data_IF_563679652511
#
_entry.id   IF_563679652511
#
_cell.length_a   1.000
_cell.length_b   1.000
_cell.length_c   1.000
_cell.angle_alpha   90.00
_cell.angle_beta   90.00
_cell.angle_gamma   90.00
#
_symmetry.space_group_name_H-M   'P 1'
#
loop_
_entity.id
_entity.type
_entity.pdbx_description
1 polymer ?
#
# COMPACT_ATOMS: atom_id res chain seq x y z
N UNK A 1 27.36 6.75 4.03
CA UNK A 1 26.34 6.37 4.36
C UNK A 1 25.52 8.16 4.50
N UNK A 2 24.52 8.24 4.18
CA UNK A 2 23.71 9.44 4.67
C UNK A 2 23.82 9.81 6.05
N UNK A 3 23.73 8.70 6.81
CA UNK A 3 23.62 8.31 8.42
C UNK A 3 25.00 9.01 8.94
N UNK A 4 26.37 9.12 7.95
CA UNK A 4 27.79 9.67 8.85
C UNK A 4 27.61 11.01 8.76
N UNK A 5 26.59 11.86 8.26
CA UNK A 5 26.43 13.22 8.61
C UNK A 5 25.95 13.16 10.01
N UNK A 6 25.40 12.51 10.85
CA UNK A 6 25.07 12.42 12.00
C UNK A 6 25.99 11.97 12.78
N UNK A 7 26.64 10.97 12.70
CA UNK A 7 27.20 9.94 13.73
C UNK A 7 28.96 9.97 13.34
N UNK A 8 29.19 10.70 12.04
CA UNK A 8 31.08 10.35 11.75
C UNK A 8 31.82 11.82 12.42
N UNK A 9 33.17 11.33 12.66
CA UNK A 9 33.65 12.65 12.96
C UNK A 9 33.45 12.89 14.25
N UNK A 10 34.88 13.99 14.99
CA UNK A 10 34.60 14.57 16.12
C UNK A 10 33.70 15.59 16.64
N UNK A 11 33.40 16.13 15.62
CA UNK A 11 32.04 17.15 15.47
C UNK A 11 30.84 16.82 15.73
N UNK A 12 30.42 15.14 15.35
CA UNK A 12 29.39 14.70 16.04
C UNK A 12 29.32 13.95 16.84
N UNK A 13 30.64 14.09 17.83
CA UNK A 13 30.00 13.61 19.08
C UNK A 13 29.20 14.18 20.08
N UNK A 14 28.07 15.01 19.89
CA UNK A 14 27.30 15.75 20.76
C UNK A 14 26.18 15.07 20.41
N UNK A 15 26.11 14.53 19.10
CA UNK A 15 24.92 13.95 18.36
C UNK A 15 25.00 12.13 18.95
N UNK A 16 26.39 11.95 18.27
CA UNK A 16 26.73 10.32 19.13
C UNK A 16 25.97 9.94 20.97
N UNK A 17 25.90 10.89 21.62
CA UNK A 17 26.08 10.89 22.76
C UNK A 17 24.44 11.01 23.09
N UNK A 18 23.97 11.69 22.52
CA UNK A 18 22.25 11.40 21.79
C UNK A 18 21.83 9.79 21.71
N UNK A 19 22.56 9.38 20.41
CA UNK A 19 22.22 8.26 20.04
C UNK A 19 22.96 6.46 20.79
N UNK A 20 23.89 7.16 22.35
CA UNK A 20 24.17 6.49 23.14
C UNK A 20 22.88 6.58 24.20
N UNK A 21 22.41 7.09 24.26
CA UNK A 21 21.17 7.35 25.35
C UNK A 21 20.14 6.73 24.78
N UNK A 22 19.56 6.90 23.29
CA UNK A 22 18.51 5.72 22.95
C UNK A 22 19.34 4.00 22.95
N UNK A 23 20.26 3.76 23.46
CA UNK A 23 20.86 2.29 23.69
C UNK A 23 22.04 2.14 22.55
N UNK A 24 22.12 2.69 21.67
CA UNK A 24 23.09 2.60 20.41
C UNK A 24 24.47 1.94 20.77
N UNK A 25 24.85 0.55 19.89
CA UNK A 25 26.15 0.32 20.61
C UNK A 25 26.95 0.77 19.34
N UNK A 26 28.53 0.95 19.69
CA UNK A 26 29.50 1.21 18.65
C UNK A 26 29.16 0.10 17.74
N UNK A 27 29.14 -0.72 17.55
CA UNK A 27 28.80 -1.72 16.36
C UNK A 27 27.51 -1.40 15.45
N UNK A 28 26.15 -1.03 16.37
CA UNK A 28 25.33 -0.45 15.40
C UNK A 28 25.64 1.25 14.54
N UNK A 29 26.46 1.71 15.53
CA UNK A 29 26.65 3.05 14.67
C UNK A 29 27.37 3.14 13.17
N UNK A 30 27.82 1.96 13.31
CA UNK A 30 28.94 1.69 11.89
C UNK A 30 27.74 1.18 10.72
N UNK A 31 26.52 0.73 11.35
CA UNK A 31 25.85 0.12 10.19
C UNK A 31 24.82 1.30 9.46
N UNK A 32 24.10 0.53 7.87
CA UNK A 32 22.93 1.42 7.79
C UNK A 32 21.69 1.65 8.77
N UNK A 33 21.27 2.71 8.51
CA UNK A 33 20.23 3.20 9.87
C UNK A 33 19.20 3.27 8.76
N UNK A 34 17.77 2.48 9.65
CA UNK A 34 16.64 2.03 8.53
C UNK A 34 15.82 3.49 9.42
N UNK A 35 15.21 3.80 8.56
CA UNK A 35 13.87 4.42 9.26
C UNK A 35 12.20 3.96 8.73
N UNK A 36 12.14 3.24 9.95
CA UNK A 36 10.15 2.56 9.74
C UNK A 36 9.91 3.54 10.50
N UNK A 37 8.75 4.09 9.06
CA UNK A 37 7.64 5.11 9.41
C UNK A 37 6.70 3.91 9.76
N UNK A 38 6.23 4.06 10.70
CA UNK A 38 4.95 3.32 11.60
C UNK A 38 3.77 4.35 11.44
N UNK A 39 2.78 3.83 11.05
CA UNK A 39 1.34 4.63 11.13
C UNK A 39 0.19 3.82 11.79
N UNK A 40 0.75 2.75 13.04
CA UNK A 40 0.14 2.65 14.11
C UNK A 40 -0.70 3.49 14.87
N UNK A 41 -2.02 3.22 15.49
CA UNK A 41 -2.74 3.77 16.39
C UNK A 41 -3.60 2.67 16.99
N UNK A 42 -4.42 3.26 17.47
CA UNK A 42 -5.48 2.16 17.87
C UNK A 42 -7.19 3.10 17.53
N UNK A 43 -6.78 4.04 16.91
CA UNK A 43 -8.60 4.43 16.49
C UNK A 43 -8.88 3.48 15.45
N UNK A 44 -8.10 3.09 14.33
CA UNK A 44 -7.99 3.19 12.88
C UNK A 44 -7.91 1.58 12.90
N UNK A 45 -8.90 0.75 12.47
CA UNK A 45 -9.26 -0.61 12.16
C UNK A 45 -8.09 -1.34 11.63
N UNK A 46 -7.95 -0.14 10.26
CA UNK A 46 -6.35 -0.73 9.46
C UNK A 46 -4.51 -0.98 9.73
N UNK A 47 -4.81 -0.34 11.62
CA UNK A 47 -3.50 0.47 11.91
C UNK A 47 -3.49 -0.74 13.23
N UNK A 48 -4.07 -0.78 14.04
CA UNK A 48 -3.94 -1.26 14.94
C UNK A 48 -3.43 -2.46 15.32
N UNK A 49 -2.88 -3.30 13.95
CA UNK A 49 -1.87 -4.86 14.18
C UNK A 49 -0.75 -3.76 13.98
N UNK A 50 -0.72 -2.64 12.77
CA UNK A 50 1.06 -2.09 12.31
C UNK A 50 1.85 -2.58 13.29
N UNK A 51 1.81 -2.56 14.08
CA UNK A 51 2.72 -2.59 15.46
C UNK A 51 3.65 -4.24 15.33
N UNK A 52 2.82 -5.10 15.28
CA UNK A 52 3.28 -6.23 15.03
C UNK A 52 4.32 -6.51 13.36
N UNK A 53 3.65 -5.79 12.31
CA UNK A 53 4.14 -5.47 11.14
C UNK A 53 5.63 -5.15 11.46
N UNK A 54 5.85 -4.00 11.93
CA UNK A 54 6.80 -2.64 12.33
C UNK A 54 8.12 -3.70 13.21
N UNK A 55 7.72 -4.44 13.89
CA UNK A 55 8.64 -5.24 14.31
C UNK A 55 8.89 -6.41 13.79
N UNK A 56 8.18 -7.31 12.59
CA UNK A 56 8.78 -7.67 11.42
C UNK A 56 9.59 -6.83 10.88
N UNK A 57 9.48 -6.01 10.43
CA UNK A 57 10.31 -5.03 9.69
C UNK A 57 11.69 -5.26 9.96
N UNK A 58 12.04 -4.64 11.38
CA UNK A 58 13.06 -4.71 12.36
C UNK A 58 13.74 -5.89 12.59
N UNK A 59 13.05 -6.75 12.40
CA UNK A 59 13.84 -8.21 12.83
C UNK A 59 14.17 -8.29 11.19
N UNK A 60 13.85 -8.04 10.29
CA UNK A 60 14.28 -8.28 8.64
C UNK A 60 15.75 -7.15 8.36
N UNK A 61 15.31 -6.50 8.83
CA UNK A 61 16.42 -4.85 8.94
C UNK A 61 17.98 -5.48 9.62
N UNK A 62 17.52 -5.84 11.03
CA UNK A 62 18.42 -6.37 11.39
C UNK A 62 19.29 -7.40 10.91
N UNK A 63 18.42 -8.34 10.96
CA UNK A 63 19.00 -9.61 9.96
C UNK A 63 20.12 -9.47 8.57
N UNK A 64 19.26 -8.65 8.32
CA UNK A 64 20.64 -7.89 7.10
C UNK A 64 21.48 -7.13 7.19
N UNK A 65 21.40 -6.73 8.20
CA UNK A 65 22.74 -5.66 8.62
C UNK A 65 22.56 -4.26 9.16
N UNK A 66 21.42 -4.29 8.78
CA UNK A 66 20.93 -2.49 9.20
C UNK A 66 20.37 -2.57 10.73
N UNK A 67 20.41 -0.78 11.08
CA UNK A 67 19.85 -0.35 12.45
C UNK A 67 18.63 0.06 12.61
N UNK A 68 17.01 -0.53 12.70
CA UNK A 68 16.10 -0.28 12.32
C UNK A 68 15.75 0.82 13.73
N UNK A 69 14.97 1.89 13.01
CA UNK A 69 14.67 3.02 13.55
C UNK A 69 12.94 3.17 13.93
N UNK A 70 12.30 3.19 14.54
CA UNK A 70 10.76 3.59 14.26
C UNK A 70 10.60 5.27 15.10
N UNK A 71 10.11 5.47 13.52
CA UNK A 71 9.22 7.36 13.87
C UNK A 71 7.97 7.29 13.70
N UNK A 72 6.64 7.60 13.93
CA UNK A 72 5.39 7.60 13.67
C UNK A 72 4.69 8.42 12.09
N UNK A 73 4.00 8.01 11.71
CA UNK A 73 2.96 8.94 10.60
C UNK A 73 1.83 8.91 11.08
N UNK A 74 0.94 10.03 11.11
CA UNK A 74 -0.65 10.07 11.30
C UNK A 74 -0.92 8.97 10.41
N UNK A 75 -2.58 9.00 10.63
CA UNK A 75 -3.50 8.19 9.95
C UNK A 75 -5.09 8.59 9.94
N UNK A 76 -5.68 8.87 9.52
CA UNK A 76 -7.62 9.22 9.59
C UNK A 76 -8.21 8.16 9.09
N UNK A 77 -9.12 7.25 9.54
CA UNK A 77 -10.28 6.49 9.29
C UNK A 77 -11.36 6.96 8.65
N UNK A 78 -11.33 6.99 7.09
CA UNK A 78 -12.15 7.55 6.31
C UNK A 78 -13.76 7.31 7.07
N UNK A 79 -13.88 5.67 6.87
CA UNK A 79 -15.20 4.89 7.38
C UNK A 79 -15.80 5.80 8.45
N UNK A 80 -15.05 5.68 9.83
CA UNK A 80 -15.05 6.97 10.93
C UNK A 80 -15.65 8.20 10.96
N UNK A 81 -14.97 8.63 9.73
CA UNK A 81 -14.87 10.24 9.48
C UNK A 81 -15.69 10.65 9.16
N UNK A 82 -16.17 9.44 7.92
CA UNK A 82 -17.84 9.37 7.17
C UNK A 82 -18.97 10.48 8.13
N UNK A 83 -19.41 11.54 7.08
CA UNK A 83 -21.05 11.61 7.72
C UNK A 83 -21.04 12.95 8.92
N UNK A 84 -20.03 13.45 9.11
CA UNK A 84 -19.36 14.03 9.89
C UNK A 84 -18.28 15.53 9.81
N UNK A 85 -18.43 16.24 10.38
CA UNK A 85 -17.19 17.42 9.87
C UNK A 85 -15.54 17.19 9.96
N UNK A 86 -15.50 15.88 10.21
CA UNK A 86 -14.12 15.27 10.40
C UNK A 86 -13.70 14.82 8.94
N UNK A 87 -14.91 14.60 8.35
CA UNK A 87 -14.31 13.97 6.49
C UNK A 87 -13.71 15.05 6.21
N UNK A 88 -13.64 15.83 6.20
CA UNK A 88 -12.66 17.39 5.70
C UNK A 88 -11.33 17.38 6.55
N UNK A 89 -11.15 16.77 6.91
CA UNK A 89 -9.52 16.39 7.50
C UNK A 89 -8.81 15.42 6.96
N UNK A 90 -9.66 14.32 6.31
CA UNK A 90 -9.16 13.20 5.59
C UNK A 90 -7.74 13.57 4.46
N UNK A 91 -8.15 14.18 3.65
CA UNK A 91 -7.74 14.62 2.16
C UNK A 91 -6.50 15.28 2.94
N UNK A 92 -6.76 16.45 4.06
CA UNK A 92 -5.33 17.02 4.26
C UNK A 92 -4.45 16.30 5.08
N UNK A 93 -4.93 15.09 5.36
CA UNK A 93 -3.42 14.11 6.27
C UNK A 93 -2.68 13.80 4.75
N UNK A 94 -3.01 13.83 3.47
CA UNK A 94 -2.13 13.14 2.79
C UNK A 94 -0.73 13.89 2.68
N UNK A 95 -1.09 15.49 2.44
CA UNK A 95 0.48 16.38 2.34
C UNK A 95 1.00 16.65 3.71
N UNK A 96 0.11 16.37 4.83
CA UNK A 96 0.93 16.82 6.30
C UNK A 96 1.76 15.31 6.45
N UNK A 97 0.81 14.04 6.15
CA UNK A 97 1.87 12.74 5.99
C UNK A 97 3.65 13.09 5.50
N UNK A 98 2.83 13.46 3.66
CA UNK A 98 4.33 13.76 3.30
C UNK A 98 5.69 14.56 3.59
N UNK A 99 4.46 15.45 4.12
CA UNK A 99 5.49 16.42 4.79
C UNK A 99 6.17 15.94 6.07
N UNK A 100 5.61 15.88 6.90
CA UNK A 100 6.92 15.46 8.36
C UNK A 100 7.18 14.45 8.53
N UNK A 101 6.91 13.04 7.47
CA UNK A 101 7.73 12.10 6.97
C UNK A 101 9.35 12.46 6.40
N UNK A 102 9.11 13.33 5.29
CA UNK A 102 10.42 14.19 5.07
C UNK A 102 10.85 14.98 5.82
N UNK A 103 10.52 15.73 6.95
CA UNK A 103 11.05 16.68 7.71
C UNK A 103 12.10 15.65 8.44
N UNK A 104 11.23 14.24 9.04
CA UNK A 104 12.03 13.29 10.38
C UNK A 104 12.90 12.54 9.03
N UNK A 105 12.98 12.12 8.29
CA UNK A 105 13.77 11.64 7.71
C UNK A 105 15.30 12.21 7.36
N UNK A 106 15.06 13.60 6.90
CA UNK A 106 15.82 14.93 6.42
C UNK A 106 16.83 15.09 7.72
N UNK A 107 16.03 15.64 8.81
CA UNK A 107 16.15 15.79 10.23
C UNK A 107 17.51 14.76 10.79
N UNK A 108 17.08 13.64 10.77
CA UNK A 108 17.51 12.28 10.97
C UNK A 108 18.38 11.21 10.09
N UNK A 109 18.59 12.19 8.90
CA UNK A 109 19.78 11.26 7.69
C UNK A 109 19.79 9.95 7.91
N UNK A 110 18.78 9.38 7.53
CA UNK A 110 18.27 8.09 7.38
C UNK A 110 18.90 7.17 5.73
N UNK A 111 19.54 6.30 6.01
CA UNK A 111 20.41 5.86 4.87
C UNK A 111 19.43 5.46 3.43
N UNK A 112 18.00 4.68 4.58
CA UNK A 112 16.35 4.16 3.93
C UNK A 112 15.46 3.83 4.52
N UNK A 113 14.27 3.62 4.15
CA UNK A 113 13.30 3.43 4.77
C UNK A 113 12.53 2.76 4.63
N UNK A 114 11.20 2.08 5.28
CA UNK A 114 10.46 1.59 5.17
C UNK A 114 8.96 1.83 5.88
N UNK A 115 8.20 2.40 4.94
CA UNK A 115 7.10 2.46 5.37
C UNK A 115 5.92 1.33 5.22
N UNK A 116 4.90 1.47 6.11
CA UNK A 116 4.00 0.82 6.96
C UNK A 116 2.67 1.65 7.27
N UNK A 117 2.10 2.06 6.16
CA UNK A 117 0.79 2.06 5.18
C UNK A 117 -0.40 1.27 5.67
N UNK A 118 -2.14 2.09 5.87
CA UNK A 118 -2.87 0.82 5.59
C UNK A 118 -3.84 1.82 4.94
N UNK A 119 -3.81 3.11 5.57
CA UNK A 119 -5.40 3.86 4.99
C UNK A 119 -5.16 4.61 4.00
N UNK A 120 -6.31 4.88 3.17
CA UNK A 120 -6.78 5.97 2.23
C UNK A 120 -5.78 7.25 1.84
N UNK A 121 -5.38 7.49 2.91
CA UNK A 121 -4.42 9.26 2.85
C UNK A 121 -3.17 8.85 2.90
N UNK A 122 -3.06 7.90 3.83
CA UNK A 122 -1.86 7.73 4.64
C UNK A 122 -0.73 7.06 3.11
N UNK A 123 -1.75 6.08 2.41
CA UNK A 123 -0.36 5.62 1.34
C UNK A 123 0.07 6.17 0.59
N UNK A 124 -0.98 7.07 -0.32
CA UNK A 124 -0.64 8.02 -1.29
C UNK A 124 0.36 9.28 -0.32
N UNK A 125 -0.03 9.75 0.57
CA UNK A 125 1.25 10.41 1.40
C UNK A 125 2.64 9.92 1.44
N UNK A 126 2.57 8.75 1.91
CA UNK A 126 3.91 7.75 2.03
C UNK A 126 4.40 8.27 1.14
N UNK A 127 3.88 7.63 -0.53
CA UNK A 127 4.48 7.19 -1.70
C UNK A 127 5.24 8.98 -1.98
N UNK A 128 4.37 10.13 -1.52
CA UNK A 128 4.75 10.87 -2.08
C UNK A 128 6.05 11.69 -1.67
N UNK A 129 6.12 11.27 -0.18
CA UNK A 129 7.28 11.16 0.57
C UNK A 129 8.50 10.88 0.17
N UNK A 130 8.54 8.86 -0.16
CA UNK A 130 9.00 8.55 -1.01
C UNK A 130 9.64 8.97 -2.17
N UNK A 131 8.84 9.57 -3.02
CA UNK A 131 9.25 10.23 -4.06
C UNK A 131 9.93 11.13 -3.99
N UNK A 132 9.63 12.59 -2.89
CA UNK A 132 10.61 13.80 -2.47
C UNK A 132 11.68 13.37 -1.79
N UNK A 133 11.68 12.43 -0.63
CA UNK A 133 13.18 12.24 -0.63
C UNK A 133 14.59 11.22 -1.47
N UNK A 134 13.72 10.70 -2.38
CA UNK A 134 14.49 10.07 -3.09
C UNK A 134 15.35 9.03 -2.62
N UNK A 135 14.91 8.14 -1.78
CA UNK A 135 15.83 7.32 -0.57
C UNK A 135 15.74 5.81 -1.14
N UNK A 136 16.23 4.91 -0.80
CA UNK A 136 15.83 3.49 -0.84
C UNK A 136 14.72 3.54 0.28
N UNK A 137 13.93 2.84 -0.74
CA UNK A 137 12.70 2.78 0.53
C UNK A 137 11.89 1.32 -0.22
N UNK A 138 11.25 0.73 0.55
CA UNK A 138 9.88 -0.20 0.61
C UNK A 138 8.84 -0.60 1.07
N UNK A 139 7.66 -0.11 0.67
CA UNK A 139 6.67 -0.57 1.36
C UNK A 139 6.13 -1.88 1.64
N UNK A 140 5.74 -1.90 2.92
CA UNK A 140 4.68 -2.70 3.17
C UNK A 140 3.33 -2.82 4.24
N UNK A 141 2.34 -2.96 3.58
CA UNK A 141 1.29 -2.33 3.74
C UNK A 141 0.90 -3.39 5.13
N UNK A 142 -0.26 -2.79 5.88
CA UNK A 142 -0.75 -3.42 7.05
C UNK A 142 -1.78 -4.82 6.72
N UNK A 143 -2.09 -4.20 5.01
CA UNK A 143 -3.03 -5.27 4.80
C UNK A 143 -4.67 -5.44 5.08
N UNK A 144 -5.41 -5.85 3.55
CA UNK A 144 -6.74 -5.86 4.21
C UNK A 144 -7.54 -6.69 5.29
N UNK A 145 -8.83 -6.27 5.61
CA UNK A 145 -9.15 -6.94 6.52
C UNK A 145 -10.13 -8.52 5.99
N UNK A 146 -10.54 -9.29 6.49
CA UNK A 146 -11.34 -10.57 5.83
C UNK A 146 -13.09 -10.14 5.85
N UNK A 147 -13.53 -10.51 4.85
CA UNK A 147 -15.26 -9.99 4.53
C UNK A 147 -15.40 -10.84 6.22
N UNK A 148 -16.55 -10.12 6.19
CA UNK A 148 -17.58 -10.38 7.28
C UNK A 148 -18.81 -11.61 6.74
N UNK A 149 -19.32 -12.27 8.11
CA UNK A 149 -20.52 -13.24 7.30
C UNK A 149 -21.61 -13.10 8.44
N UNK A 150 -22.69 -12.71 7.16
CA UNK A 150 -23.75 -12.43 7.84
C UNK A 150 -25.09 -13.13 7.02
N UNK A 151 -25.65 -14.23 7.97
CA UNK A 151 -26.85 -14.77 7.41
C UNK A 151 -26.05 -16.04 6.43
N UNK A 152 -25.04 -16.32 6.27
CA UNK A 152 -24.32 -17.36 5.46
C UNK A 152 -23.54 -16.26 4.51
N UNK A 153 -23.66 -15.25 4.26
CA UNK A 153 -23.02 -14.48 2.70
C UNK A 153 -21.87 -13.74 3.75
N UNK A 154 -20.70 -13.78 2.36
CA UNK A 154 -19.88 -12.72 3.04
C UNK A 154 -20.12 -11.29 2.70
N UNK A 155 -20.11 -10.19 3.30
CA UNK A 155 -20.34 -8.81 3.54
C UNK A 155 -19.04 -8.05 4.10
N UNK A 156 -19.30 -6.93 3.85
CA UNK A 156 -18.43 -5.90 3.73
C UNK A 156 -19.09 -4.64 4.24
N UNK A 157 -17.93 -3.28 4.98
CA UNK A 157 -18.65 -2.19 5.42
C UNK A 157 -19.58 -1.76 4.26
N UNK A 158 -19.78 -1.79 3.13
CA UNK A 158 -20.80 -1.46 1.96
C UNK A 158 -21.77 -1.89 2.28
N UNK A 159 -21.68 -3.21 2.51
CA UNK A 159 -23.28 -3.88 2.75
C UNK A 159 -23.98 -3.47 4.05
N UNK A 160 -23.11 -2.75 5.14
CA UNK A 160 -23.53 -1.96 6.20
C UNK A 160 -24.31 -0.61 5.97
N UNK A 161 -23.92 -0.06 5.15
CA UNK A 161 -24.52 1.12 4.08
C UNK A 161 -25.92 0.74 3.41
N UNK A 162 -26.01 -0.37 2.80
CA UNK A 162 -26.97 -0.80 2.43
C UNK A 162 -28.36 -1.09 3.48
N UNK A 163 -27.98 -2.09 4.48
CA UNK A 163 -28.43 -2.15 5.34
C UNK A 163 -28.94 -1.33 6.38
N UNK A 164 -28.10 -0.42 6.40
CA UNK A 164 -28.94 1.46 7.15
C UNK A 164 -30.36 1.37 6.48
N UNK A 165 -29.63 1.68 4.67
CA UNK A 165 -30.92 2.10 3.32
C UNK A 165 -32.29 1.06 3.56
N UNK A 166 -31.86 -0.04 4.07
CA UNK A 166 -32.98 -0.85 4.04
C UNK A 166 -34.22 -0.79 5.12
N UNK A 167 -33.27 -0.57 6.27
CA UNK A 167 -33.73 -0.53 7.55
C UNK A 167 -34.96 0.97 7.72
N UNK A 168 -34.24 2.22 6.63
CA UNK A 168 -34.95 2.94 6.59
C UNK A 168 -36.21 3.02 5.45
N UNK A 169 -35.96 2.08 4.48
CA UNK A 169 -37.06 1.48 3.74
C UNK A 169 -38.31 0.87 4.10
N UNK A 170 -37.79 0.44 5.49
CA UNK A 170 -38.71 -0.74 6.24
C UNK A 170 -38.56 -1.92 6.06
N UNK A 171 -37.40 -2.35 5.11
CA UNK A 171 -37.18 -3.96 4.52
C UNK A 171 -36.54 -4.39 5.32
N UNK A 172 -36.02 -3.81 6.49
CA UNK A 172 -34.95 -4.80 7.37
C UNK A 172 -35.72 -4.32 8.71
N UNK A 173 -35.28 -5.50 9.80
CA UNK A 173 -35.40 -4.58 11.04
C UNK A 173 -34.32 -4.13 11.98
N UNK A 174 -33.99 -3.76 13.40
CA UNK A 174 -33.62 -2.97 14.27
C UNK A 174 -32.52 -4.21 14.59
N UNK A 175 -32.68 -5.00 15.05
CA UNK A 175 -31.92 -6.38 14.94
C UNK A 175 -31.24 -6.81 14.14
N UNK A 176 -31.66 -6.80 12.65
CA UNK A 176 -31.29 -7.45 11.28
C UNK A 176 -29.78 -6.39 11.79
N UNK A 177 -29.85 -4.81 11.79
CA UNK A 177 -29.00 -4.09 11.56
C UNK A 177 -28.07 -4.43 12.36
N UNK A 178 -28.56 -4.60 13.40
CA UNK A 178 -27.37 -5.13 14.88
C UNK A 178 -26.24 -5.71 14.23
N UNK A 179 -27.18 -6.84 13.60
CA UNK A 179 -26.60 -8.02 13.60
C UNK A 179 -25.43 -7.65 12.41
N UNK A 180 -25.65 -6.94 11.33
CA UNK A 180 -24.93 -6.45 10.18
C UNK A 180 -23.44 -5.94 11.18
N UNK A 181 -24.12 -4.60 11.82
CA UNK A 181 -23.05 -3.76 12.43
C UNK A 181 -21.64 -4.76 13.36
N UNK A 182 -22.33 -5.76 13.91
CA UNK A 182 -21.36 -6.80 15.00
C UNK A 182 -20.58 -7.57 13.87
N UNK A 183 -20.76 -7.73 12.70
CA UNK A 183 -20.24 -8.52 11.74
C UNK A 183 -19.59 -8.52 10.67
N UNK A 184 -19.56 -7.32 9.91
CA UNK A 184 -19.28 -6.81 8.88
C UNK A 184 -18.12 -6.38 8.82
N UNK A 185 -16.99 -6.12 10.02
CA UNK A 185 -15.88 -5.52 10.15
C UNK A 185 -15.41 -6.92 11.05
N UNK A 186 -14.60 -8.06 10.60
CA UNK A 186 -14.73 -8.96 11.71
C UNK A 186 -12.89 -9.21 12.38
N UNK A 187 -12.58 -8.65 11.29
CA UNK A 187 -10.79 -8.65 11.50
C UNK A 187 -10.33 -7.08 11.64
N UNK A 188 -8.94 -6.84 12.21
CA UNK A 188 -8.22 -5.72 12.00
C UNK A 188 -7.99 -5.85 10.14
N UNK A 189 -7.35 -4.53 9.54
CA UNK A 189 -6.82 -4.46 8.26
C UNK A 189 -7.55 -3.27 7.92
N UNK A 190 -7.19 -2.74 6.40
CA UNK A 190 -8.45 -1.85 5.69
C UNK A 190 -9.36 -2.86 5.61
N UNK A 191 -10.57 -2.19 4.80
CA UNK A 191 -11.57 -2.41 3.90
C UNK A 191 -11.14 -4.09 3.44
N UNK A 192 -12.13 -4.91 2.99
CA UNK A 192 -12.37 -5.96 2.80
C UNK A 192 -12.38 -6.29 1.08
N UNK A 193 -12.84 -4.59 0.70
CA UNK A 193 -13.39 -4.84 -0.54
C UNK A 193 -11.97 -3.97 -1.39
N UNK A 194 -12.16 -3.40 -2.79
CA UNK A 194 -11.55 -2.74 -3.57
C UNK A 194 -11.93 -1.31 -2.99
N UNK A 195 -12.08 -0.95 -2.01
CA UNK A 195 -11.93 0.58 -1.72
C UNK A 195 -10.45 1.62 -1.31
N UNK A 196 -10.07 2.86 -1.84
CA UNK A 196 -8.88 3.59 -2.05
C UNK A 196 -7.99 2.88 -1.10
N UNK A 197 -8.27 2.59 0.31
CA UNK A 197 -7.23 1.85 0.69
C UNK A 197 -6.17 0.68 -0.14
N UNK A 198 -7.20 -0.01 -0.47
CA UNK A 198 -6.40 -1.30 -0.98
C UNK A 198 -6.56 -1.42 -2.37
N UNK A 199 -7.09 -0.48 -2.90
CA UNK A 199 -6.50 0.63 -4.51
C UNK A 199 -5.25 1.11 -4.58
N UNK A 200 -4.91 1.87 -3.71
CA UNK A 200 -3.47 2.44 -2.95
C UNK A 200 -2.39 1.46 -2.98
N UNK A 201 -2.79 0.08 -1.91
CA UNK A 201 -2.02 -0.80 -1.67
C UNK A 201 -1.88 -1.62 -2.85
N UNK A 202 -2.65 -1.95 -3.71
CA UNK A 202 -2.18 -2.96 -5.01
C UNK A 202 -1.70 -1.72 -5.76
N UNK A 203 -2.08 -0.75 -6.34
CA UNK A 203 -1.19 0.16 -6.78
C UNK A 203 0.46 0.36 -6.74
N UNK A 204 0.53 0.30 -5.57
CA UNK A 204 2.04 0.20 -4.36
C UNK A 204 2.74 -0.50 -4.58
N UNK A 205 1.96 -2.06 -5.35
CA UNK A 205 2.67 -3.01 -5.54
C UNK A 205 2.41 -3.11 -7.45
N UNK A 206 1.99 -2.69 -7.97
CA UNK A 206 1.90 -2.60 -9.22
C UNK A 206 2.96 -1.43 -9.78
N UNK A 207 3.24 -0.05 -8.97
CA UNK A 207 4.19 0.47 -8.73
C UNK A 207 5.77 0.06 -9.13
N UNK A 208 6.11 -1.11 -8.30
CA UNK A 208 6.52 -1.83 -8.18
C UNK A 208 7.60 -1.45 -6.60
N UNK A 209 6.73 -0.61 -5.33
CA UNK A 209 7.42 -0.23 -4.22
C UNK A 209 6.99 -0.76 -3.38
N UNK A 210 5.94 -2.06 -3.80
CA UNK A 210 5.66 -2.95 -2.80
C UNK A 210 6.31 -4.59 -3.41
N UNK A 211 6.49 -5.20 -2.76
CA UNK A 211 6.77 -6.82 -2.54
C UNK A 211 5.36 -7.46 -2.81
N UNK A 212 5.73 -8.72 -3.88
CA UNK A 212 4.37 -9.48 -4.05
C UNK A 212 3.08 -10.00 -2.92
N UNK A 213 1.67 -9.59 -3.25
CA UNK A 213 1.33 -9.54 -2.17
C UNK A 213 0.79 -8.33 -0.97
N UNK A 214 1.56 -7.20 -1.05
CA UNK A 214 1.53 -6.27 -0.40
C UNK A 214 -0.11 -5.60 -0.40
N UNK A 215 -0.68 -5.49 -1.65
CA UNK A 215 -2.21 -5.21 -1.71
C UNK A 215 -2.95 -6.18 -1.25
N UNK A 216 -2.34 -7.52 -0.95
CA UNK A 216 -3.91 -8.50 -1.11
C UNK A 216 -3.66 -9.78 -0.06
N UNK A 217 -2.52 -9.91 0.52
CA UNK A 217 -2.37 -10.35 1.94
C UNK A 217 -3.18 -10.17 2.92
N UNK A 218 -4.42 -10.88 3.54
CA UNK A 218 -4.88 -10.47 4.57
C UNK A 218 -3.95 -9.86 5.85
N UNK A 219 -4.74 -9.03 7.07
CA UNK A 219 -3.78 -8.56 7.79
C UNK A 219 -3.66 -10.16 8.46
N UNK A 220 -4.34 -10.64 9.15
CA UNK A 220 -4.38 -11.72 10.17
C UNK A 220 -3.81 -12.77 9.41
N UNK A 221 -3.07 -13.27 8.39
CA UNK A 221 -2.52 -14.25 7.76
C UNK A 221 -0.84 -14.00 7.91
N UNK A 222 -0.50 -15.46 8.68
CA UNK A 222 1.45 -15.32 8.80
C UNK A 222 1.96 -14.85 7.70
N UNK A 223 1.49 -15.08 6.31
CA UNK A 223 2.22 -14.78 5.11
C UNK A 223 2.41 -12.86 5.38
N UNK A 224 1.87 -12.26 5.87
CA UNK A 224 1.96 -10.66 5.97
C UNK A 224 2.81 -10.19 6.82
N UNK A 225 3.35 -11.43 7.83
CA UNK A 225 4.43 -11.05 8.92
C UNK A 225 5.70 -11.80 7.99
N UNK A 226 5.96 -12.68 7.28
CA UNK A 226 7.02 -13.11 6.07
C UNK A 226 7.01 -11.84 5.32
N UNK A 227 6.26 -11.57 4.61
CA UNK A 227 6.19 -10.59 4.23
C UNK A 227 7.20 -9.33 4.38
N UNK A 228 6.47 -8.61 5.77
CA UNK A 228 7.11 -7.67 6.48
C UNK A 228 8.56 -7.94 6.70
N UNK A 229 8.99 -8.88 7.34
CA UNK A 229 10.65 -9.31 7.09
C UNK A 229 11.04 -9.38 6.04
N UNK A 230 10.92 -9.82 5.00
CA UNK A 230 10.88 -9.84 3.33
C UNK A 230 11.29 -8.09 3.14
N UNK A 231 10.02 -7.40 3.60
CA UNK A 231 10.72 -6.16 3.20
C UNK A 231 11.80 -5.19 4.00
N UNK A 232 12.37 -5.64 5.24
CA UNK A 232 13.25 -4.76 5.79
C UNK A 232 14.60 -5.64 5.00
N UNK A 233 14.51 -6.84 5.11
CA UNK A 233 15.72 -7.49 3.70
C UNK A 233 16.08 -6.47 2.71
N UNK A 234 14.55 -6.48 2.06
CA UNK A 234 14.93 -5.83 0.33
C UNK A 234 15.31 -4.17 0.57
N UNK A 235 15.11 -3.40 1.71
CA UNK A 235 15.64 -1.95 2.06
C UNK A 235 16.82 -2.31 2.02
N UNK A 236 17.43 -3.03 2.53
CA UNK A 236 19.29 -3.17 2.75
C UNK A 236 19.66 -3.63 1.57
N UNK A 237 18.40 -4.48 0.80
CA UNK A 237 19.73 -4.64 -0.58
C UNK A 237 19.78 -3.79 -1.27
N UNK A 238 18.34 -2.50 -1.30
CA UNK A 238 18.33 -1.53 -1.93
C UNK A 238 19.42 -0.48 -2.01
N UNK A 239 19.38 -0.56 -0.66
CA UNK A 239 20.78 0.40 -0.17
C UNK A 239 22.43 -0.07 -0.53
N UNK A 240 22.69 -1.26 -0.07
CA UNK A 240 23.42 -1.89 -1.02
C UNK A 240 23.74 -1.45 -2.60
N UNK A 241 22.68 -1.79 -3.10
CA UNK A 241 22.84 -1.38 -4.94
C UNK A 241 23.00 -0.18 -5.32
N UNK A 242 22.62 0.96 -4.61
CA UNK A 242 22.22 2.01 -4.58
C UNK A 242 20.69 2.74 -5.34
N UNK A 243 19.93 1.39 -5.39
CA UNK A 243 18.42 1.52 -6.20
C UNK A 243 17.59 2.55 -4.95
N UNK A 244 17.07 3.56 -5.79
CA UNK A 244 16.53 4.64 -4.65
C UNK A 244 14.69 4.41 -5.04
N UNK A 245 14.18 5.25 -4.75
CA UNK A 245 12.74 5.35 -5.03
C UNK A 245 12.24 5.62 -6.36
N UNK A 246 13.26 7.05 -6.65
CA UNK A 246 13.13 7.75 -8.30
C UNK A 246 13.86 6.32 -9.11
N UNK A 247 14.48 5.62 -8.92
CA UNK A 247 14.48 4.26 -10.25
C UNK A 247 13.30 3.47 -10.18
N UNK A 248 12.46 3.45 -9.12
CA UNK A 248 11.60 2.53 -9.44
C UNK A 248 9.70 3.64 -9.65
N UNK A 249 9.65 4.84 -8.95
CA UNK A 249 8.49 5.66 -9.58
C UNK A 249 9.09 6.81 -10.54
N UNK A 250 8.69 6.03 -11.79
CA UNK A 250 8.89 6.71 -13.35
C UNK A 250 7.75 7.11 -13.48
N UNK A 251 7.75 7.50 -14.70
CA UNK A 251 6.42 8.41 -15.75
C UNK A 251 5.89 6.67 -16.02
N UNK A 252 6.93 5.54 -16.22
CA UNK A 252 6.39 4.04 -17.49
C UNK A 252 5.83 3.65 -15.84
N UNK A 253 6.50 3.55 -14.63
CA UNK A 253 6.01 2.83 -13.58
C UNK A 253 4.78 3.24 -12.97
N UNK A 254 4.04 4.88 -13.58
CA UNK A 254 2.76 5.27 -12.70
C UNK A 254 2.27 4.88 -13.66
N UNK A 255 2.47 4.73 -14.92
CA UNK A 255 1.34 4.58 -16.62
C UNK A 255 1.25 3.04 -16.22
N UNK A 256 2.24 1.96 -16.08
CA UNK A 256 1.59 0.46 -15.19
C UNK A 256 1.09 0.46 -14.21
N UNK A 257 1.12 1.35 -13.11
CA UNK A 257 -0.21 1.42 -12.16
C UNK A 257 -1.37 2.08 -12.50
N UNK A 258 -1.91 2.67 -13.17
CA UNK A 258 -3.06 3.37 -13.95
C UNK A 258 -3.43 2.16 -14.88
N UNK A 259 -2.59 1.65 -15.70
CA UNK A 259 -3.49 0.65 -16.28
C UNK A 259 -3.78 -0.65 -14.88
N UNK A 260 -2.92 -1.34 -14.29
CA UNK A 260 -3.78 -2.20 -13.16
C UNK A 260 -4.76 -1.22 -12.52
N UNK A 261 -4.66 -0.41 -12.42
CA UNK A 261 -5.90 0.43 -11.79
C UNK A 261 -7.71 0.08 -12.25
N UNK A 262 -7.15 0.31 -13.98
CA UNK A 262 -8.56 -0.25 -14.61
C UNK A 262 -8.80 -1.63 -14.80
N UNK A 263 -7.64 -2.33 -15.07
CA UNK A 263 -8.60 -4.20 -14.71
C UNK A 263 -8.81 -4.56 -13.79
N UNK A 264 -8.09 -3.46 -12.38
CA UNK A 264 -8.87 -3.98 -11.24
C UNK A 264 -10.11 -3.55 -10.26
N UNK A 265 -10.42 -2.37 -11.41
CA UNK A 265 -11.59 -1.45 -11.44
C UNK A 265 -11.17 -0.86 -9.89
N UNK A 266 -10.71 -0.32 -9.58
CA UNK A 266 -9.88 0.58 -8.34
C UNK A 266 -10.87 1.81 -8.09
N UNK A 267 -10.96 2.29 -6.87
CA UNK A 267 -10.99 2.98 -6.97
C UNK A 267 -11.26 4.79 -7.23
N UNK A 268 -11.84 5.50 -7.81
CA UNK A 268 -11.81 6.86 -8.40
C UNK A 268 -10.92 8.01 -7.89
N UNK A 269 -10.57 7.98 -6.86
CA UNK A 269 -8.99 8.33 -5.46
C UNK A 269 -8.42 7.91 -6.28
N UNK A 270 -7.77 7.10 -7.46
CA UNK A 270 -6.58 6.84 -7.31
C UNK A 270 -6.15 8.10 -8.41
N UNK A 271 -7.23 8.35 -8.78
CA UNK A 271 -6.94 9.23 -9.74
C UNK A 271 -6.77 10.80 -9.48
N UNK A 272 -6.87 11.37 -8.05
CA UNK A 272 -6.64 12.07 -7.50
C UNK A 272 -5.00 11.75 -6.63
N UNK A 273 -4.85 10.79 -6.29
CA UNK A 273 -3.56 10.40 -5.86
C UNK A 273 -2.20 9.69 -6.55
N UNK A 274 -2.33 9.32 -7.89
CA UNK A 274 -1.24 8.94 -8.77
C UNK A 274 -1.01 10.55 -9.34
N UNK A 275 -1.39 11.46 -10.27
CA UNK A 275 -1.02 12.85 -9.92
C UNK A 275 -0.45 13.65 -9.02
N UNK A 276 -0.85 13.25 -7.84
CA UNK A 276 0.08 13.73 -6.45
C UNK A 276 1.10 13.51 -6.44
N UNK A 277 1.27 12.01 -6.96
CA UNK A 277 2.72 10.99 -6.75
C UNK A 277 3.52 11.57 -7.80
N UNK A 278 2.76 11.75 -8.95
CA UNK A 278 3.93 12.24 -10.51
C UNK A 278 4.64 13.44 -10.15
N UNK A 279 3.63 14.27 -9.54
CA UNK A 279 3.70 15.62 -9.31
C UNK A 279 5.45 15.49 -8.66
N UNK A 280 5.42 14.85 -7.87
CA UNK A 280 6.52 14.77 -6.69
C UNK A 280 8.15 14.17 -7.36
N UNK A 281 7.90 13.40 -8.36
CA UNK A 281 8.96 13.28 -9.25
C UNK A 281 9.15 14.05 -10.32
N UNK A 282 8.21 15.20 -10.99
CA UNK A 282 8.18 15.96 -12.05
C UNK A 282 7.39 15.84 -13.48
N UNK A 283 7.02 14.58 -13.36
CA UNK A 283 5.84 14.42 -14.12
C UNK A 283 4.86 14.99 -14.07
N UNK A 284 4.58 15.93 -15.15
CA UNK A 284 3.17 16.72 -15.44
C UNK A 284 2.18 15.57 -16.01
N UNK A 285 1.43 15.14 -14.94
CA UNK A 285 0.33 13.48 -15.49
C UNK A 285 -0.93 14.67 -15.57
N UNK A 286 -1.21 14.85 -17.00
CA UNK A 286 -2.83 15.00 -16.90
C UNK A 286 -3.62 14.19 -16.64
N UNK A 287 -4.60 14.13 -16.13
CA UNK A 287 -5.99 13.56 -15.41
C UNK A 287 -6.39 12.50 -16.93
N UNK A 288 -6.27 13.21 -18.44
CA UNK A 288 -7.01 12.55 -19.47
C UNK A 288 -6.08 11.47 -20.00
N UNK A 289 -4.96 11.56 -18.99
CA UNK A 289 -4.01 10.17 -19.66
C UNK A 289 -4.69 8.68 -19.37
N UNK A 290 -5.86 8.67 -18.23
CA UNK A 290 -6.76 7.90 -17.97
C UNK A 290 -7.81 7.46 -19.33
N UNK A 291 -8.20 8.62 -19.79
CA UNK A 291 -9.11 7.75 -20.96
C UNK A 291 -8.33 6.67 -22.23
N UNK A 292 -7.88 7.06 -22.86
CA UNK A 292 -7.05 5.98 -23.94
C UNK A 292 -6.18 5.12 -23.31
N UNK A 293 -5.77 4.88 -21.88
CA UNK A 293 -5.54 3.93 -21.22
C UNK A 293 -7.13 3.16 -20.19
N UNK A 294 -7.89 3.62 -20.04
CA UNK A 294 -9.09 2.89 -19.79
C UNK A 294 -10.11 2.38 -21.29
N UNK A 295 -9.83 2.94 -22.44
CA UNK A 295 -10.32 2.07 -23.64
C UNK A 295 -9.45 1.39 -24.03
N UNK A 296 -8.16 0.59 -23.72
CA UNK A 296 -7.40 -0.36 -23.84
C UNK A 296 -7.66 -1.38 -23.07
N UNK A 297 -8.16 -1.14 -21.83
CA UNK A 297 -7.43 -1.78 -20.89
C UNK A 297 -8.66 -2.59 -20.41
N UNK A 298 -8.70 -3.86 -20.52
CA UNK A 298 -9.44 -5.24 -20.54
C UNK A 298 -10.10 -4.84 -18.52
N UNK A 299 -10.97 -4.61 -18.07
CA UNK A 299 -11.74 -4.82 -16.30
C UNK A 299 -11.96 -6.60 -16.56
N UNK A 300 -10.73 -7.00 -15.61
CA UNK A 300 -10.65 -7.91 -15.33
C UNK A 300 -11.17 -8.35 -13.98
N UNK A 301 -11.42 -7.30 -12.77
CA UNK A 301 -11.97 -8.08 -11.63
C UNK A 301 -13.09 -6.97 -11.42
N UNK A 302 -13.92 -7.74 -10.54
CA UNK A 302 -15.61 -7.47 -9.97
C UNK A 302 -15.11 -7.50 -8.56
N UNK A 303 -14.57 -7.02 -7.82
CA UNK A 303 -14.52 -6.77 -6.42
C UNK A 303 -15.60 -5.90 -5.59
N UNK A 304 -15.92 -6.22 -4.43
CA UNK A 304 -16.66 -5.27 -3.56
C UNK A 304 -16.33 -3.89 -3.36
N UNK A 305 -17.32 -2.59 -3.81
CA UNK A 305 -18.76 -3.00 -3.58
C UNK A 305 -19.14 -3.02 -5.25
N UNK A 306 -18.59 -3.54 -6.28
CA UNK A 306 -18.60 -3.73 -7.46
C UNK A 306 -18.95 -4.97 -8.12
N UNK A 307 -18.40 -5.59 -6.90
CA UNK A 307 -19.31 -7.37 -7.35
C UNK A 307 -18.90 -8.14 -5.97
N UNK A 308 -18.92 -9.34 -6.11
CA UNK A 308 -19.42 -10.64 -5.14
C UNK A 308 -17.92 -10.88 -4.35
N UNK A 309 -16.78 -10.51 -4.96
CA UNK A 309 -15.51 -11.23 -4.82
C UNK A 309 -14.57 -10.22 -3.71
N UNK A 310 -14.09 -10.60 -2.83
CA UNK A 310 -13.37 -9.67 -2.00
C UNK A 310 -11.37 -9.64 -1.84
N UNK A 311 -10.91 -9.01 -0.93
CA UNK A 311 -9.62 -9.17 -1.53
C UNK A 311 -8.80 -10.14 -0.72
N UNK A 312 -9.57 -10.96 -0.02
CA UNK A 312 -9.12 -12.57 -0.18
C UNK A 312 -8.75 -13.53 -0.75
N UNK A 313 -10.29 -13.28 -1.71
CA UNK A 313 -10.78 -14.29 -2.96
C UNK A 313 -9.71 -13.87 -4.08
N UNK A 314 -8.97 -12.03 -4.16
CA UNK A 314 -8.05 -11.59 -5.21
C UNK A 314 -6.93 -12.26 -4.65
N UNK A 315 -6.36 -12.06 -3.52
CA UNK A 315 -5.56 -13.18 -2.89
C UNK A 315 -4.72 -14.29 -3.16
N UNK A 316 -5.68 -15.13 -3.19
CA UNK A 316 -6.13 -16.37 -3.08
C UNK A 316 -6.16 -16.78 -4.73
N UNK A 317 -6.67 -16.23 -5.71
CA UNK A 317 -6.75 -16.17 -7.29
C UNK A 317 -5.33 -15.58 -7.96
N UNK A 318 -4.36 -15.32 -6.89
CA UNK A 318 -2.91 -15.08 -7.36
C UNK A 318 -2.57 -13.39 -7.48
N UNK A 319 -3.26 -12.46 -7.14
CA UNK A 319 -3.35 -11.09 -6.48
C UNK A 319 -2.61 -10.10 -6.63
N UNK A 320 -2.09 -9.00 -7.41
CA UNK A 320 -2.04 -7.90 -8.18
C UNK A 320 -0.98 -8.58 -9.27
N UNK A 321 -0.23 -9.63 -8.70
CA UNK A 321 1.06 -10.07 -10.21
C UNK A 321 0.36 -10.94 -11.18
N UNK A 322 -1.10 -11.49 -10.60
CA UNK A 322 -1.59 -12.41 -11.55
C UNK A 322 -1.90 -11.86 -12.41
N UNK A 323 -3.18 -10.30 -12.21
CA UNK A 323 -3.48 -9.65 -13.07
C UNK A 323 -2.69 -8.86 -13.95
N UNK A 324 -1.43 -8.45 -13.13
CA UNK A 324 -0.32 -7.77 -13.80
C UNK A 324 0.35 -8.81 -15.26
N UNK A 325 0.14 -10.02 -14.82
CA UNK A 325 0.50 -11.07 -15.80
C UNK A 325 -0.37 -10.94 -16.76
N UNK A 326 -1.68 -11.11 -16.86
CA UNK A 326 -2.78 -11.09 -18.03
C UNK A 326 -2.33 -9.59 -18.72
N UNK A 327 -1.81 -8.72 -18.22
CA UNK A 327 -2.27 -7.69 -19.01
C UNK A 327 -0.67 -7.65 -19.34
N UNK A 328 0.32 -7.86 -19.26
CA UNK A 328 1.49 -8.26 -19.62
C UNK A 328 1.70 -8.58 -20.73
N UNK A 329 1.13 -10.34 -21.02
CA UNK A 329 1.13 -11.33 -22.05
C UNK A 329 0.08 -9.96 -23.25
N UNK A 330 -0.27 -9.26 -23.45
CA UNK A 330 -0.82 -8.27 -24.02
C UNK A 330 -0.21 -7.13 -24.50
N UNK A 331 1.00 -6.89 -23.60
CA UNK A 331 1.42 -6.08 -23.96
C UNK A 331 1.42 -4.33 -23.71
N UNK A 332 0.13 -4.31 -22.44
CA UNK A 332 -0.31 -3.31 -21.59
C UNK A 332 0.64 -2.85 -20.56
N UNK A 333 1.81 -3.53 -20.61
CA UNK A 333 2.48 -2.96 -19.37
C UNK A 333 3.75 -3.06 -20.19
N UNK A 334 4.78 -2.31 -19.13
CA UNK A 334 6.43 -1.95 -19.17
C UNK A 334 6.49 -2.85 -18.32
N UNK A 335 7.23 -3.69 -19.08
CA UNK A 335 8.00 -4.87 -17.97
C UNK A 335 9.40 -4.66 -17.81
N UNK A 336 10.07 -3.82 -17.96
CA UNK A 336 11.47 -3.29 -17.88
C UNK A 336 11.46 -2.68 -16.68
N UNK A 337 10.36 -1.68 -16.17
CA UNK A 337 10.35 -1.22 -14.88
C UNK A 337 10.88 -2.10 -13.39
N UNK A 338 11.73 -0.97 -13.04
CA UNK A 338 12.85 -1.57 -11.97
C UNK A 338 11.82 -1.89 -10.66
N UNK A 339 11.68 -2.63 -9.63
CA UNK A 339 11.18 -2.97 -8.27
C UNK A 339 12.03 -3.25 -7.31
N UNK A 340 11.48 -2.70 -5.80
CA UNK A 340 11.88 -3.14 -4.57
C UNK A 340 12.82 -4.38 -4.64
N UNK A 341 12.42 -5.35 -4.81
CA UNK A 341 13.06 -6.55 -5.49
C UNK A 341 14.84 -6.85 -6.00
N UNK A 342 14.84 -5.68 -6.76
CA UNK A 342 15.98 -5.74 -7.59
C UNK A 342 15.66 -6.30 -8.96
N UNK A 343 14.53 -6.41 -9.34
CA UNK A 343 14.40 -7.31 -10.39
C UNK A 343 13.43 -6.54 -11.19
N UNK A 344 13.11 -6.19 -12.88
CA UNK A 344 11.93 -5.93 -13.10
C UNK A 344 10.73 -6.60 -13.20
N UNK A 345 9.89 -5.78 -13.64
CA UNK A 345 8.41 -6.58 -13.27
C UNK A 345 8.04 -7.50 -14.00
N UNK A 346 8.57 -7.93 -15.17
CA UNK A 346 8.92 -8.95 -16.01
C UNK A 346 9.18 -10.35 -15.64
N UNK A 347 10.40 -9.93 -14.82
CA UNK A 347 11.10 -10.97 -14.38
C UNK A 347 10.24 -11.50 -12.87
N UNK A 348 9.47 -10.48 -11.80
CA UNK A 348 8.58 -10.73 -10.89
C UNK A 348 7.56 -11.35 -11.08
N UNK A 349 6.88 -11.42 -12.51
CA UNK A 349 5.45 -11.09 -13.10
C UNK A 349 5.67 -12.78 -14.18
N UNK A 350 6.56 -13.35 -13.97
CA UNK A 350 7.37 -14.57 -14.93
C UNK A 350 6.35 -16.05 -13.86
N UNK A 351 6.61 -15.52 -13.10
CA UNK A 351 6.21 -17.06 -12.32
C UNK A 351 4.51 -16.98 -11.64
N UNK A 352 4.14 -15.71 -12.05
CA UNK A 352 2.68 -15.20 -11.34
C UNK A 352 1.93 -16.35 -12.25
N UNK A 353 0.72 -16.36 -11.99
CA UNK A 353 -0.53 -17.00 -12.87
C UNK A 353 -2.02 -16.89 -12.17
N UNK A 354 -2.98 -16.93 -12.77
CA UNK A 354 -3.95 -17.02 -12.03
C UNK A 354 -4.62 -18.40 -12.11
N UNK A 355 -5.22 -18.26 -10.63
CA UNK A 355 -5.48 -19.72 -9.62
C UNK A 355 -6.56 -19.73 -9.92
N UNK A 356 -8.03 -18.56 -10.27
CA UNK A 356 -8.94 -18.74 -10.27
C UNK A 356 -9.73 -18.02 -10.91
N UNK A 357 -9.91 -18.03 -12.07
CA UNK A 357 -10.83 -17.34 -13.74
C UNK A 357 -12.22 -16.73 -13.35
N UNK A 358 -12.92 -17.06 -12.20
CA UNK A 358 -13.87 -16.68 -11.82
C UNK A 358 -13.22 -15.27 -10.91
N UNK A 359 -12.79 -14.71 -10.26
CA UNK A 359 -12.09 -13.87 -9.36
C UNK A 359 -11.28 -12.86 -10.37
N UNK A 360 -10.36 -13.66 -10.87
CA UNK A 360 -9.73 -12.56 -11.90
C UNK A 360 -9.99 -12.85 -13.42
N UNK A 361 -10.72 -12.69 -13.67
CA UNK A 361 -10.78 -13.06 -15.71
C UNK A 361 -9.80 -13.10 -16.36
N UNK A 362 -9.85 -13.86 -17.35
CA UNK A 362 -8.62 -13.66 -18.64
C UNK A 362 -9.12 -13.09 -19.67
N UNK A 363 -8.03 -12.43 -19.87
CA UNK A 363 -8.57 -10.85 -21.24
C UNK A 363 -9.89 -11.46 -22.43
N UNK A 364 -9.56 -12.63 -22.83
CA UNK A 364 -10.60 -13.18 -23.73
C UNK A 364 -12.29 -13.10 -23.11
N UNK A 365 -12.37 -13.08 -21.78
CA UNK A 365 -13.35 -13.04 -21.02
C UNK A 365 -13.71 -12.18 -20.00
N UNK A 366 -12.88 -10.92 -20.45
CA UNK A 366 -12.87 -9.75 -19.23
C UNK A 366 -14.59 -9.52 -19.11
N UNK A 367 -14.78 -8.99 -18.10
CA UNK A 367 -15.98 -7.87 -17.78
C UNK A 367 -16.49 -7.30 -18.64
N UNK A 368 -15.53 -6.41 -19.53
CA UNK A 368 -15.51 -5.54 -20.14
C UNK A 368 -14.47 -5.60 -21.36
N UNK A 369 -14.02 -4.84 -22.36
CA UNK A 369 -12.79 -4.98 -22.71
C UNK A 369 -12.82 -3.67 -22.80
N UNK A 370 -12.99 -2.78 -22.05
CA UNK A 370 -13.05 -1.02 -21.55
C UNK A 370 -13.82 -0.92 -20.14
N UNK A 371 -13.04 0.15 -19.54
CA UNK A 371 -13.54 0.48 -17.96
C UNK A 371 -14.15 1.79 -18.63
N UNK A 372 -14.57 2.23 -19.75
CA UNK A 372 -15.08 3.76 -19.97
C UNK A 372 -16.68 3.45 -20.04
N UNK A 373 -16.81 2.00 -20.71
CA UNK A 373 -18.33 1.46 -21.00
C UNK A 373 -19.26 1.14 -19.43
N UNK A 374 -18.33 0.81 -18.51
CA UNK A 374 -18.77 1.22 -17.27
C UNK A 374 -19.79 1.74 -16.44
#
# INVERSE_FOLDING_TARGET
MISDNARSGMQQAPARSLFNALGFTAEEMKKPMIGIVSSYNEIVPGHMNIDKIVNAVKLGVAEAGGVPVVFPAIAVCDGIAMGHVGMKYSLVTRDLIADSTECMAIAHQFDGLVMVPNCDKNVPGLLMAAARLNLPTVFVSGGPMLAGHVKGKKRSLSSMFEAVGSYAAGTMTEEDVLEFEEKVCPTCGSCSGMYTANSMNCLTEALGMGLRGNGTIPAVYSERIKLAKHAGMAVMDMVNKGITARDIITKDSIMNALTVDMALGCSTNSMLHLPAIAHEIGFDFDIKFANPISEKTPNLCHLAPAGPTYMEDLNEAGGVYAVMKELADIGLLNTDCMTVSGKTIGECIATAYNRNPEVIRTVDNAYSLSLIHI
#
